data_IF_681630638843
#
_entry.id   IF_681630638843
#
_cell.length_a   1.000
_cell.length_b   1.000
_cell.length_c   1.000
_cell.angle_alpha   90.00
_cell.angle_beta   90.00
_cell.angle_gamma   90.00
#
_symmetry.space_group_name_H-M   'P 1'
#
loop_
_entity.id
_entity.type
_entity.pdbx_description
1 polymer ?
#
# COMPACT_ATOMS: atom_id res chain seq x y z
N UNK A 1 -26.84 20.94 3.40
CA UNK A 1 -25.66 20.69 2.67
C UNK A 1 -24.64 20.62 3.06
N UNK A 2 -24.08 21.18 4.10
CA UNK A 2 -22.86 21.13 4.53
C UNK A 2 -22.57 19.62 5.53
N UNK A 3 -23.61 19.63 6.59
CA UNK A 3 -24.23 18.90 7.61
C UNK A 3 -23.90 17.35 6.66
N UNK A 4 -24.49 16.97 5.64
CA UNK A 4 -24.87 16.05 5.28
C UNK A 4 -23.62 15.76 4.45
N UNK A 5 -22.91 16.78 4.04
CA UNK A 5 -21.14 16.71 3.08
C UNK A 5 -20.16 16.00 4.09
N UNK A 6 -20.50 16.56 5.05
CA UNK A 6 -19.30 16.11 6.34
C UNK A 6 -19.68 15.12 7.17
N UNK A 7 -21.11 14.80 7.36
CA UNK A 7 -21.34 13.13 7.62
C UNK A 7 -20.96 11.85 6.32
N UNK A 8 -20.74 12.17 5.41
CA UNK A 8 -20.52 11.29 4.02
C UNK A 8 -18.90 11.30 4.13
N UNK A 9 -18.58 12.37 4.40
CA UNK A 9 -16.93 12.50 4.47
C UNK A 9 -16.40 12.13 5.68
N UNK A 10 -16.95 11.54 6.88
CA UNK A 10 -16.37 11.12 8.04
C UNK A 10 -16.73 9.62 7.94
N UNK A 11 -17.34 9.48 7.21
CA UNK A 11 -17.89 8.07 7.34
C UNK A 11 -16.71 7.52 6.05
N UNK A 12 -16.53 8.02 4.86
CA UNK A 12 -15.19 7.75 4.36
C UNK A 12 -13.95 7.17 4.79
N UNK A 13 -13.45 8.55 5.56
CA UNK A 13 -12.25 8.27 6.51
C UNK A 13 -12.26 7.26 7.17
N UNK A 14 -13.42 7.45 8.09
CA UNK A 14 -13.32 6.50 8.69
C UNK A 14 -13.21 4.52 8.61
N UNK A 15 -13.39 4.29 6.92
CA UNK A 15 -13.18 3.64 6.42
C UNK A 15 -12.05 3.22 5.88
N UNK A 16 -11.41 4.23 5.63
CA UNK A 16 -9.93 4.49 5.20
C UNK A 16 -9.33 4.12 6.47
N UNK A 17 -9.04 4.81 7.15
CA UNK A 17 -8.52 4.23 8.38
C UNK A 17 -8.79 3.23 9.13
N UNK A 18 -9.74 2.58 9.20
CA UNK A 18 -9.08 1.01 8.81
C UNK A 18 -8.60 0.26 7.99
N UNK A 19 -8.83 0.38 6.71
CA UNK A 19 -8.01 -0.35 6.29
C UNK A 19 -6.85 0.00 5.74
N UNK A 20 -6.75 1.32 6.44
CA UNK A 20 -4.99 1.52 6.76
C UNK A 20 -4.25 0.53 7.73
N UNK A 21 -4.71 0.70 9.17
CA UNK A 21 -4.40 -0.13 10.30
C UNK A 21 -4.45 -1.22 9.55
N UNK A 22 -5.58 -1.87 9.37
CA UNK A 22 -5.41 -3.48 9.10
C UNK A 22 -4.38 -4.22 7.22
N UNK A 23 -4.15 -3.06 6.95
CA UNK A 23 -3.04 -3.14 5.80
C UNK A 23 -2.18 -2.18 5.45
N UNK A 24 -0.59 -1.89 6.17
CA UNK A 24 0.00 -1.10 6.79
C UNK A 24 0.70 -0.97 4.88
N UNK A 25 0.77 -1.63 3.77
CA UNK A 25 0.74 -1.17 3.06
C UNK A 25 -0.15 -0.16 2.22
N UNK A 26 -1.11 -0.09 2.35
CA UNK A 26 -1.64 0.94 1.43
C UNK A 26 -1.78 2.37 2.70
N UNK A 27 -1.13 2.33 3.94
CA UNK A 27 -0.48 3.77 4.70
C UNK A 27 0.80 3.91 4.03
N UNK A 28 1.19 3.76 3.52
CA UNK A 28 2.95 3.78 2.49
C UNK A 28 2.57 3.86 1.01
N UNK A 29 3.07 4.98 0.45
CA UNK A 29 2.98 5.36 -1.13
C UNK A 29 3.14 3.79 -1.83
N UNK A 30 2.40 3.03 -2.20
CA UNK A 30 2.58 2.01 -3.26
C UNK A 30 3.61 2.30 -4.37
N UNK A 31 4.66 1.57 -4.27
CA UNK A 31 6.19 1.86 -5.64
C UNK A 31 5.87 0.72 -6.29
N UNK A 32 4.32 0.36 -6.95
CA UNK A 32 4.24 -0.79 -7.94
C UNK A 32 3.21 0.05 -9.40
N UNK A 33 3.59 -0.19 -10.20
CA UNK A 33 2.84 0.12 -10.99
C UNK A 33 1.43 0.25 -11.03
N UNK A 34 0.18 0.81 -11.51
CA UNK A 34 -0.60 1.76 -11.40
C UNK A 34 -1.73 0.09 -11.18
N UNK A 35 -1.33 -0.78 -12.36
CA UNK A 35 -1.84 -1.73 -12.96
C UNK A 35 -2.12 -2.69 -11.52
N UNK A 36 -0.15 -3.05 -11.17
CA UNK A 36 -0.04 -3.80 -9.68
C UNK A 36 -0.98 -3.43 -8.59
N UNK A 37 -1.07 -2.07 -8.47
CA UNK A 37 -1.26 -0.81 -7.26
C UNK A 37 -3.24 -1.21 -7.11
N UNK A 38 -3.70 -1.40 -8.17
CA UNK A 38 -4.78 -1.97 -8.30
C UNK A 38 -5.29 -3.13 -7.64
N UNK A 39 -4.44 -3.94 -8.31
CA UNK A 39 -4.72 -5.44 -7.69
C UNK A 39 -4.55 -5.70 -6.36
N UNK A 40 -3.22 -5.00 -6.05
CA UNK A 40 -3.30 -5.10 -4.70
C UNK A 40 -4.35 -4.39 -3.74
N UNK A 41 -5.17 -3.08 -4.04
CA UNK A 41 -5.92 -2.25 -3.58
C UNK A 41 -7.48 -3.71 -3.68
N UNK A 42 -7.57 -4.14 -4.90
CA UNK A 42 -8.72 -5.08 -4.69
C UNK A 42 -8.18 -6.86 -3.71
N UNK A 43 -7.06 -6.81 -3.39
CA UNK A 43 -6.61 -7.90 -2.99
C UNK A 43 -6.61 -7.43 -1.16
N UNK A 44 -6.98 -6.56 -1.07
CA UNK A 44 -7.10 -5.91 0.66
C UNK A 44 -8.07 -5.56 0.63
N UNK A 45 -8.94 -5.08 -0.29
CA UNK A 45 -10.87 -5.17 -0.20
C UNK A 45 -11.17 -6.69 0.16
N UNK A 46 -10.85 -7.83 -0.93
CA UNK A 46 -11.45 -9.38 -0.65
C UNK A 46 -10.77 -9.80 0.70
N UNK A 47 -9.80 -9.30 1.41
CA UNK A 47 -9.15 -9.49 2.62
C UNK A 47 -9.89 -9.44 3.32
N UNK A 48 -10.08 -7.94 3.29
CA UNK A 48 -11.15 -7.05 4.31
C UNK A 48 -12.66 -7.45 4.53
N UNK A 49 -13.39 -8.17 3.36
CA UNK A 49 -14.35 -8.79 3.55
C UNK A 49 -14.27 -10.17 4.48
N UNK A 50 -12.85 -10.90 4.05
CA UNK A 50 -13.20 -12.12 4.79
C UNK A 50 -13.08 -12.00 6.13
N UNK A 51 -12.38 -10.67 6.38
CA UNK A 51 -11.67 -10.61 7.99
C UNK A 51 -13.13 -10.07 8.74
N UNK A 52 -14.19 -9.27 8.26
CA UNK A 52 -15.72 -9.29 8.40
C UNK A 52 -16.58 -10.12 8.51
N UNK A 53 -16.28 -10.94 8.09
CA UNK A 53 -16.94 -12.37 7.79
C UNK A 53 -16.42 -13.03 9.08
N UNK A 54 -15.33 -13.54 9.40
CA UNK A 54 -14.78 -13.93 10.31
C UNK A 54 -14.92 -13.35 11.66
N UNK A 55 -15.59 -12.21 11.36
CA UNK A 55 -15.71 -11.06 12.80
C UNK A 55 -14.25 -10.89 13.59
N UNK A 56 -13.29 -10.81 12.50
CA UNK A 56 -11.69 -10.52 12.92
C UNK A 56 -12.05 -9.03 13.94
N UNK A 57 -11.90 -8.69 15.18
CA UNK A 57 -11.33 -7.43 15.67
C UNK A 57 -10.48 -6.29 14.77
N UNK A 58 -10.80 -5.27 14.63
CA UNK A 58 -9.96 -4.25 14.27
C UNK A 58 -8.81 -4.12 14.92
N UNK A 59 -7.48 -4.05 13.95
CA UNK A 59 -6.19 -4.01 14.68
C UNK A 59 -6.10 -3.07 15.41
N UNK A 60 -6.03 -2.84 16.82
CA UNK A 60 -5.63 -1.61 17.38
C UNK A 60 -4.80 -0.53 16.80
N UNK A 61 -5.08 0.57 17.33
CA UNK A 61 -4.29 1.40 16.52
C UNK A 61 -2.64 1.57 17.05
N UNK A 62 -1.78 0.79 16.32
CA UNK A 62 -0.52 0.66 16.38
C UNK A 62 0.08 1.94 16.75
N UNK A 63 0.94 1.82 17.69
CA UNK A 63 2.12 3.65 17.28
C UNK A 63 2.31 3.98 15.50
N UNK A 64 1.78 5.05 15.45
CA UNK A 64 1.75 5.39 13.92
C UNK A 64 3.19 5.67 13.83
N UNK A 65 3.56 4.68 12.90
CA UNK A 65 4.95 4.75 12.03
C UNK A 65 5.62 6.18 12.04
N UNK A 66 6.77 6.13 12.80
CA UNK A 66 7.17 7.32 13.28
C UNK A 66 6.81 8.66 11.72
N UNK A 67 6.64 9.86 11.78
CA UNK A 67 6.45 10.56 10.25
C UNK A 67 7.41 9.93 9.56
N UNK A 68 7.17 9.30 8.31
CA UNK A 68 8.91 9.36 7.54
C UNK A 68 9.31 10.81 6.98
N UNK A 69 10.22 11.21 7.86
CA UNK A 69 11.05 12.31 7.89
C UNK A 69 11.11 12.58 6.05
N UNK A 70 10.69 13.69 5.49
CA UNK A 70 10.91 13.65 3.76
C UNK A 70 12.22 13.17 4.08
N UNK A 71 11.75 11.99 2.98
CA UNK A 71 13.09 11.47 2.50
C UNK A 71 14.31 12.23 1.82
N UNK A 72 15.51 12.68 2.74
CA UNK A 72 16.45 13.95 1.93
C UNK A 72 16.36 13.31 0.94
N UNK A 73 16.19 14.08 -0.11
CA UNK A 73 16.08 14.23 -1.57
C UNK A 73 17.65 13.80 -1.79
N UNK A 74 18.12 12.72 -2.17
CA UNK A 74 19.34 12.04 -2.75
C UNK A 74 19.56 13.10 -3.62
N UNK A 75 20.48 13.90 -3.83
CA UNK A 75 20.86 14.33 -5.27
C UNK A 75 21.26 13.03 -6.29
N UNK A 76 19.99 13.30 -7.03
CA UNK A 76 19.95 12.66 -8.33
C UNK A 76 21.68 12.61 -8.94
N UNK A 77 22.17 11.36 -8.77
CA UNK A 77 23.58 11.37 -9.36
C UNK A 77 22.96 10.65 -10.94
N UNK A 78 23.42 11.34 -12.14
CA UNK A 78 23.18 10.78 -13.46
C UNK A 78 22.78 9.49 -13.36
N UNK A 79 21.67 9.22 -13.66
CA UNK A 79 21.66 7.39 -14.36
C UNK A 79 21.83 7.43 -15.28
N UNK A 80 22.90 7.06 -15.68
CA UNK A 80 23.45 6.75 -17.05
C UNK A 80 23.10 4.71 -17.15
N UNK A 81 22.36 4.50 -17.05
CA UNK A 81 21.44 3.12 -17.70
C UNK A 81 20.52 3.16 -18.28
N UNK A 82 20.15 2.61 -18.96
CA UNK A 82 19.04 2.04 -20.18
C UNK A 82 18.01 2.03 -18.99
N UNK A 83 17.01 2.87 -19.26
CA UNK A 83 15.73 2.13 -18.72
C UNK A 83 15.15 1.14 -19.30
N UNK A 84 15.27 0.00 -19.19
CA UNK A 84 14.91 -1.47 -19.70
C UNK A 84 14.09 -1.68 -18.40
N UNK A 85 12.78 -1.43 -18.59
CA UNK A 85 11.28 -1.94 -17.84
C UNK A 85 11.35 -3.24 -17.82
N UNK A 86 11.78 -4.31 -18.63
CA UNK A 86 11.98 -5.58 -18.85
C UNK A 86 13.16 -6.18 -17.55
N UNK A 87 13.73 -5.53 -16.69
CA UNK A 87 14.67 -6.05 -16.35
C UNK A 87 14.03 -6.40 -14.42
N UNK A 88 12.98 -5.71 -13.91
CA UNK A 88 12.76 -6.27 -12.85
C UNK A 88 11.47 -7.19 -12.54
N UNK A 89 10.83 -7.70 -13.82
CA UNK A 89 10.14 -9.12 -13.68
C UNK A 89 11.53 -10.47 -13.74
N UNK A 90 12.50 -9.85 -15.06
CA UNK A 90 13.64 -10.86 -15.20
C UNK A 90 14.17 -11.56 -13.71
N UNK A 91 14.69 -10.17 -13.23
CA UNK A 91 15.31 -9.93 -12.22
C UNK A 91 14.71 -10.80 -10.61
N UNK A 92 13.11 -11.05 -10.54
CA UNK A 92 12.32 -11.12 -9.63
C UNK A 92 12.73 -12.27 -9.90
N UNK A 93 12.07 -12.91 -11.24
CA UNK A 93 12.09 -14.35 -11.69
C UNK A 93 13.05 -15.15 -11.01
N UNK A 94 14.46 -14.42 -11.49
CA UNK A 94 16.08 -15.15 -11.14
C UNK A 94 16.74 -15.24 -9.64
N UNK A 95 15.39 -13.97 -8.42
CA UNK A 95 15.98 -14.02 -7.33
C UNK A 95 15.02 -15.03 -6.81
N UNK A 96 13.36 -15.03 -7.07
CA UNK A 96 13.01 -16.57 -6.93
C UNK A 96 13.35 -17.55 -7.24
N UNK A 97 13.75 -18.35 -8.19
CA UNK A 97 14.72 -19.41 -8.42
C UNK A 97 15.84 -19.67 -8.01
N UNK A 98 16.19 -18.86 -7.78
CA UNK A 98 17.36 -18.91 -6.56
C UNK A 98 17.69 -19.21 -4.79
N UNK A 99 16.30 -18.53 -4.39
CA UNK A 99 15.88 -18.24 -2.74
C UNK A 99 15.25 -19.79 -2.34
N UNK A 100 14.51 -20.08 -3.38
CA UNK A 100 13.80 -21.55 -3.23
C UNK A 100 14.23 -22.66 -3.74
N UNK A 101 15.40 -23.14 -3.56
CA UNK A 101 16.20 -24.20 -3.93
C UNK A 101 16.14 -25.48 -3.46
#
# INVERSE_FOLDING_TARGET
YQAAHIRTRNTVERAFGVWKRRFPCLDMRLQHKLEHSVLIMTACAALHNVACMRNEPCPPAGPSPAVQLPRSRRPHLPVSAPIETINGSRARARLIARCFQ
#
